data_IF_773863290202
#
_entry.id   IF_773863290202
#
_cell.length_a   1.000
_cell.length_b   1.000
_cell.length_c   1.000
_cell.angle_alpha   90.00
_cell.angle_beta   90.00
_cell.angle_gamma   90.00
#
_symmetry.space_group_name_H-M   'P 1'
#
loop_
_entity.id
_entity.type
_entity.pdbx_description
1 polymer ?
#
# COMPACT_ATOMS: atom_id res chain seq x y z
N UNK A 1 8.65 -20.46 -1.50
CA UNK A 1 8.18 -19.79 -2.94
C UNK A 1 7.86 -18.00 -2.29
N UNK A 2 7.95 -17.24 -3.33
CA UNK A 2 6.90 -16.14 -2.66
C UNK A 2 6.30 -15.96 -4.46
N UNK A 3 4.68 -15.63 -3.64
CA UNK A 3 3.87 -15.09 -4.42
C UNK A 3 3.18 -13.87 -4.33
N UNK A 4 2.80 -13.40 -5.79
CA UNK A 4 2.06 -11.93 -5.66
C UNK A 4 0.80 -11.13 -4.59
N UNK A 5 1.07 -10.72 -4.31
CA UNK A 5 -0.08 -10.14 -3.54
C UNK A 5 -0.62 -8.88 -3.72
N UNK A 6 -1.93 -8.77 -4.25
CA UNK A 6 -2.98 -7.06 -3.80
C UNK A 6 -3.21 -6.94 -2.63
N UNK A 7 -2.47 -5.75 -2.12
CA UNK A 7 -2.85 -5.17 -0.75
C UNK A 7 -3.89 -3.51 -1.20
N UNK A 8 -5.40 -3.75 -0.83
CA UNK A 8 -5.90 -2.84 -1.02
C UNK A 8 -6.25 -2.06 0.05
N UNK A 9 -6.05 -0.44 0.29
CA UNK A 9 -6.24 0.27 1.40
C UNK A 9 -6.99 1.20 0.92
N UNK A 10 -7.83 1.50 2.23
CA UNK A 10 -9.09 2.89 1.95
C UNK A 10 -8.36 4.22 3.00
N UNK A 11 -9.09 4.94 2.83
CA UNK A 11 -8.89 6.28 4.06
C UNK A 11 -8.91 5.54 5.30
N UNK A 12 -8.21 6.39 6.18
CA UNK A 12 -8.61 5.38 7.64
C UNK A 12 -9.35 6.52 8.15
N UNK A 13 -9.58 6.14 9.33
CA UNK A 13 -10.60 7.02 10.38
C UNK A 13 -9.94 8.31 11.18
N UNK A 14 -8.55 8.50 10.95
CA UNK A 14 -7.95 9.47 11.58
C UNK A 14 -7.50 9.97 10.14
N UNK A 15 -7.80 9.77 9.24
CA UNK A 15 -7.13 10.75 8.39
C UNK A 15 -7.78 11.89 7.73
N UNK A 16 -7.32 13.09 7.78
CA UNK A 16 -7.84 14.68 7.30
C UNK A 16 -8.47 15.14 6.09
N UNK A 17 -9.28 14.79 6.24
CA UNK A 17 -10.04 15.04 4.78
C UNK A 17 -9.60 16.67 4.07
N UNK A 18 -9.38 17.45 4.79
CA UNK A 18 -9.02 18.77 4.43
C UNK A 18 -7.49 18.96 3.71
N UNK A 19 -6.79 18.12 4.01
CA UNK A 19 -5.37 17.84 3.67
C UNK A 19 -5.44 16.94 2.53
N UNK A 20 -3.94 17.23 1.73
CA UNK A 20 -3.65 16.65 1.09
C UNK A 20 -2.62 14.98 1.77
N UNK A 21 -2.25 14.07 0.95
CA UNK A 21 -1.74 12.92 1.32
C UNK A 21 -0.29 13.13 1.85
N UNK A 22 0.59 14.18 0.71
CA UNK A 22 1.87 14.31 1.90
C UNK A 22 1.68 15.17 2.95
N UNK A 23 0.78 16.19 3.03
CA UNK A 23 0.10 16.61 4.26
C UNK A 23 -0.51 15.70 5.71
N UNK A 24 -0.65 14.99 5.58
CA UNK A 24 -1.23 14.33 6.56
C UNK A 24 0.04 14.18 7.57
N UNK A 25 -0.79 13.49 8.73
CA UNK A 25 0.09 13.16 9.67
C UNK A 25 1.21 12.14 9.64
N UNK A 26 2.38 12.23 10.34
CA UNK A 26 3.33 10.93 9.97
C UNK A 26 3.44 10.83 8.32
N UNK A 27 3.71 11.39 7.31
CA UNK A 27 3.91 11.31 6.04
C UNK A 27 5.55 10.94 6.07
N UNK A 28 6.17 11.71 6.67
CA UNK A 28 7.70 11.62 6.31
C UNK A 28 7.99 9.73 7.15
N UNK A 29 7.61 9.02 8.17
CA UNK A 29 7.55 7.98 8.67
C UNK A 29 6.97 6.89 7.93
N UNK A 30 5.94 7.57 7.31
CA UNK A 30 5.23 6.61 6.10
C UNK A 30 5.89 6.35 5.03
N UNK A 31 6.47 7.63 4.53
CA UNK A 31 7.47 7.44 3.27
C UNK A 31 8.78 6.21 3.41
N UNK A 32 9.34 6.40 4.42
CA UNK A 32 10.48 6.16 4.81
C UNK A 32 10.52 4.86 4.86
N UNK A 33 9.40 3.85 5.47
CA UNK A 33 8.53 2.60 5.84
C UNK A 33 8.64 2.22 4.67
N UNK A 34 7.74 2.32 3.79
CA UNK A 34 7.46 2.33 2.32
C UNK A 34 8.65 1.96 1.43
N UNK A 35 9.84 3.20 1.67
CA UNK A 35 11.12 2.58 0.62
C UNK A 35 11.93 1.48 1.56
N UNK A 36 11.89 1.54 2.55
CA UNK A 36 12.07 0.11 3.40
C UNK A 36 11.97 -1.01 2.48
N UNK A 37 10.66 -1.28 2.28
CA UNK A 37 9.91 -2.19 1.71
C UNK A 37 10.22 -2.58 0.18
N UNK A 38 10.21 -1.05 -0.41
CA UNK A 38 10.70 -1.18 -1.91
C UNK A 38 12.52 -1.91 -1.75
N UNK A 39 12.87 -1.45 -0.71
CA UNK A 39 14.43 -1.67 -1.08
C UNK A 39 14.84 -3.34 -0.45
N UNK A 40 13.74 -3.83 0.29
CA UNK A 40 13.86 -5.17 0.90
C UNK A 40 13.06 -6.10 -0.63
N UNK A 41 12.74 -5.93 -1.34
CA UNK A 41 12.06 -6.21 -2.62
C UNK A 41 10.51 -6.88 -2.32
N UNK A 42 10.10 -6.24 -1.14
CA UNK A 42 8.76 -6.52 -0.67
C UNK A 42 7.56 -5.89 -1.50
N UNK A 43 7.76 -4.23 -1.67
CA UNK A 43 6.72 -4.32 -2.69
C UNK A 43 7.61 -3.57 -4.00
N UNK A 44 6.84 -4.48 -5.09
CA UNK A 44 6.97 -4.39 -6.47
C UNK A 44 6.49 -2.84 -7.53
N UNK A 45 5.13 -2.75 -6.65
CA UNK A 45 4.95 -1.13 -7.19
C UNK A 45 3.56 -0.85 -6.47
N UNK A 46 3.25 0.18 -6.69
CA UNK A 46 1.98 1.06 -5.82
C UNK A 46 1.93 2.48 -6.21
N UNK A 47 0.70 2.98 -5.60
CA UNK A 47 -0.02 3.88 -5.99
C UNK A 47 -1.07 4.29 -5.43
N UNK A 48 -1.63 5.53 -5.27
CA UNK A 48 -3.05 5.70 -5.26
C UNK A 48 -4.26 5.39 -5.57
N UNK A 49 -5.21 5.21 -5.41
CA UNK A 49 -6.38 4.72 -6.26
C UNK A 49 -7.26 5.90 -6.74
N UNK A 50 -7.72 6.54 -7.89
CA UNK A 50 -8.41 7.37 -7.77
C UNK A 50 -9.24 7.51 -8.66
N UNK A 51 -10.26 8.80 -7.83
CA UNK A 51 -11.49 8.64 -8.56
C UNK A 51 -11.76 8.95 -10.30
N UNK A 52 -12.31 9.40 -10.77
CA UNK A 52 -12.75 10.34 -11.92
C UNK A 52 -12.18 12.16 -11.96
N UNK A 53 -11.66 12.52 -10.86
CA UNK A 53 -11.39 13.78 -10.70
C UNK A 53 -10.19 13.88 -10.10
N UNK A 54 -9.46 12.63 -10.47
CA UNK A 54 -8.04 12.28 -10.18
C UNK A 54 -7.82 12.40 -8.65
N UNK A 55 -8.95 12.34 -7.29
CA UNK A 55 -8.91 12.55 -6.39
C UNK A 55 -8.24 11.03 -5.50
N UNK A 56 -7.10 11.33 -4.78
CA UNK A 56 -7.18 9.72 -4.26
C UNK A 56 -8.48 9.21 -3.08
N UNK A 57 -9.04 7.90 -3.36
CA UNK A 57 -9.49 7.16 -2.25
C UNK A 57 -9.07 5.99 -1.78
N UNK A 58 -8.09 5.69 -1.83
CA UNK A 58 -7.52 4.21 -1.47
C UNK A 58 -5.60 4.32 -2.30
N UNK A 59 -5.53 3.28 -2.20
CA UNK A 59 -4.44 2.79 -1.97
C UNK A 59 -3.97 1.20 -2.47
N UNK A 60 -3.10 1.32 -4.00
CA UNK A 60 -2.77 -0.56 -4.44
C UNK A 60 -1.26 -0.45 -4.27
N UNK A 61 -0.88 -1.64 -3.43
CA UNK A 61 0.23 -2.11 -3.45
C UNK A 61 -0.06 -3.45 -3.98
N UNK A 62 1.46 -3.67 -5.06
CA UNK A 62 1.65 -4.76 -5.37
C UNK A 62 2.64 -5.44 -5.10
N UNK A 63 2.98 -6.50 -3.97
CA UNK A 63 3.72 -6.91 -3.37
C UNK A 63 4.24 -8.57 -2.97
N UNK A 64 5.57 -9.08 -2.59
CA UNK A 64 5.89 -10.33 -3.06
C UNK A 64 5.72 -11.05 -1.72
N UNK A 65 5.01 -12.44 -0.96
CA UNK A 65 5.13 -12.67 0.05
C UNK A 65 4.96 -13.86 -0.24
N UNK A 66 5.32 -15.14 1.07
CA UNK A 66 5.41 -16.44 1.07
C UNK A 66 3.55 -16.37 1.05
N UNK A 67 3.28 -15.73 1.91
CA UNK A 67 1.28 -15.78 2.19
C UNK A 67 0.82 -14.33 2.56
N UNK A 68 -0.32 -14.37 3.02
CA UNK A 68 -1.48 -13.19 3.06
C UNK A 68 -1.16 -12.67 4.56
N UNK A 69 -0.40 -13.63 5.46
CA UNK A 69 -0.03 -13.29 6.67
C UNK A 69 0.84 -12.00 6.57
N UNK A 70 2.15 -12.85 6.10
CA UNK A 70 3.19 -12.19 5.61
C UNK A 70 2.94 -10.01 5.57
N UNK A 71 2.12 -10.40 4.38
CA UNK A 71 1.48 -9.31 4.07
C UNK A 71 0.85 -8.36 4.99
N UNK A 72 0.20 -9.12 5.67
CA UNK A 72 -0.75 -8.12 7.16
C UNK A 72 0.41 -8.04 8.25
N UNK A 73 1.42 -8.74 8.81
CA UNK A 73 2.41 -8.60 9.39
C UNK A 73 3.55 -7.46 9.38
N UNK A 74 3.78 -7.36 7.32
CA UNK A 74 4.58 -6.15 7.33
C UNK A 74 3.86 -4.98 7.45
N UNK A 75 2.75 -4.66 6.59
CA UNK A 75 2.12 -3.59 6.64
C UNK A 75 1.48 -2.90 7.78
N UNK A 76 0.88 -3.77 8.74
CA UNK A 76 0.82 -3.28 9.81
C UNK A 76 1.50 -2.54 10.96
N UNK A 77 3.06 -2.50 10.52
CA UNK A 77 3.58 -2.04 11.23
C UNK A 77 4.12 -0.64 10.37
N UNK A 78 3.47 -0.10 9.23
CA UNK A 78 3.82 0.97 8.49
C UNK A 78 3.20 2.24 9.62
N UNK A 79 3.85 3.76 9.86
CA UNK A 79 2.85 4.50 10.49
C UNK A 79 1.64 4.71 10.13
N UNK A 80 1.04 4.39 9.00
CA UNK A 80 -0.19 5.32 8.43
C UNK A 80 -1.06 3.92 8.81
N UNK A 81 -1.07 2.75 9.19
CA UNK A 81 -1.62 1.74 9.08
C UNK A 81 -2.26 1.65 11.10
N UNK A 82 -0.72 2.04 11.46
CA UNK A 82 -0.91 1.82 12.64
C UNK A 82 -2.02 2.82 13.35
N UNK A 83 -1.74 4.10 12.82
CA UNK A 83 -2.22 5.66 13.01
C UNK A 83 -3.35 5.38 13.10
N UNK A 84 -4.57 4.79 12.00
CA UNK A 84 -5.62 4.97 11.33
C UNK A 84 -5.38 5.75 10.01
N UNK A 85 -4.63 6.67 9.30
CA UNK A 85 -4.82 7.02 8.48
C UNK A 85 -4.91 6.00 6.99
N UNK A 86 -4.59 4.96 7.04
CA UNK A 86 -4.93 3.52 5.92
C UNK A 86 -5.55 3.30 6.59
N UNK A 87 -6.20 2.50 6.57
CA UNK A 87 -7.33 1.52 6.39
C UNK A 87 -6.97 -0.02 5.55
N UNK A 88 -6.60 -0.87 6.12
CA UNK A 88 -6.13 -2.16 4.95
C UNK A 88 -7.76 -2.86 4.98
N UNK A 89 -7.95 -2.94 3.41
CA UNK A 89 -9.11 -3.45 2.99
C UNK A 89 -9.64 -4.67 2.51
N UNK A 90 -7.93 -5.17 1.73
CA UNK A 90 -8.15 -6.43 1.60
C UNK A 90 -7.08 -6.71 0.92
N UNK A 91 -6.68 -8.12 0.79
CA UNK A 91 -5.01 -8.57 0.45
C UNK A 91 -5.75 -10.01 -0.59
N UNK A 92 -5.28 -10.26 -1.87
CA UNK A 92 -5.50 -10.65 -2.73
C UNK A 92 -4.52 -11.40 -3.45
N UNK A 93 -4.72 -12.88 -3.65
CA UNK A 93 -3.51 -13.37 -4.63
C UNK A 93 -3.54 -13.23 -6.02
N UNK A 94 -2.60 -12.87 -6.60
CA UNK A 94 -2.78 -12.30 -8.22
C UNK A 94 -1.57 -13.23 -9.10
N UNK A 95 -2.37 -13.69 -10.06
CA UNK A 95 -1.09 -14.36 -11.03
C UNK A 95 -1.29 -13.47 -11.84
N UNK A 96 0.26 -13.17 -12.36
CA UNK A 96 0.51 -12.19 -13.78
C UNK A 96 0.25 -13.00 -14.96
N UNK A 97 -0.30 -13.10 -15.81
CA UNK A 97 -0.31 -13.81 -16.81
C UNK A 97 0.44 -12.45 -17.99
N UNK A 98 0.02 -11.58 -17.89
CA UNK A 98 0.32 -10.43 -19.23
C UNK A 98 1.07 -9.37 -18.24
N UNK A 99 2.46 -9.01 -18.53
CA UNK A 99 3.28 -8.33 -18.52
C UNK A 99 3.81 -7.60 -19.78
N UNK A 100 3.43 -6.21 -19.62
CA UNK A 100 4.48 -6.00 -20.69
C UNK A 100 5.41 -4.83 -20.51
N UNK A 101 5.66 -4.56 -19.31
CA UNK A 101 6.47 -4.09 -18.42
C UNK A 101 7.87 -4.11 -18.80
N UNK A 102 8.16 -5.58 -18.70
CA UNK A 102 9.78 -5.97 -18.87
C UNK A 102 9.75 -6.30 -20.39
N UNK A 103 9.27 -6.26 -21.60
CA UNK A 103 9.88 -6.04 -22.71
C UNK A 103 10.08 -7.07 -23.31
#
# INVERSE_FOLDING_TARGET
MKNTFLAISSAGPNRDPSKETREQPFWDEHAAFIDQLVDQGFILMGGPLVDERGMPYGALLIVNAEDENEVREKLKNDPWFERGILKLESIKRWQIFIDERTG
#
